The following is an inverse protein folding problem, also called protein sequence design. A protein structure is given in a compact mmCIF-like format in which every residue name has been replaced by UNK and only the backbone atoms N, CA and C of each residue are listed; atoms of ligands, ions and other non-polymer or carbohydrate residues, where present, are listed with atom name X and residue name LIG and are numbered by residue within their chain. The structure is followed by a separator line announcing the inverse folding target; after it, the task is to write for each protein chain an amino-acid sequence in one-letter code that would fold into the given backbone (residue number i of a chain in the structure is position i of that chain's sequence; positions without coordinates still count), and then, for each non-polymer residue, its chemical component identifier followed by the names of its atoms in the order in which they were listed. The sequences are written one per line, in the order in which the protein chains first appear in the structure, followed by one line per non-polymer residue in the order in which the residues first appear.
data_IF_246765507137
#
_entry.id   IF_246765507137
#
_cell.length_a   1.000
_cell.length_b   1.000
_cell.length_c   1.000
_cell.angle_alpha   90.00
_cell.angle_beta   90.00
_cell.angle_gamma   90.00
#
_symmetry.space_group_name_H-M   'P 1'
#
loop_
_entity.id
_entity.type
_entity.pdbx_description
1 polymer ?
#
# COMPACT_ATOMS: atom_id res chain seq x y z
N UNK A 1 -35.59 61.66 39.06
CA UNK A 1 -35.49 60.56 40.75
C UNK A 1 -34.01 59.23 40.15
N UNK A 2 -33.08 59.57 40.83
CA UNK A 2 -31.68 58.61 40.47
C UNK A 2 -31.69 57.42 41.47
N UNK A 3 -31.27 55.86 40.99
CA UNK A 3 -30.98 55.25 41.59
C UNK A 3 -30.18 55.19 42.67
N UNK A 4 -30.17 54.08 43.10
CA UNK A 4 -28.80 54.57 44.50
C UNK A 4 -27.90 53.44 44.57
N UNK A 5 -26.68 53.93 44.53
CA UNK A 5 -25.24 52.95 44.57
C UNK A 5 -25.66 51.83 45.30
N UNK A 6 -25.47 50.62 44.54
CA UNK A 6 -24.94 49.43 45.46
C UNK A 6 -23.15 49.20 45.90
N UNK A 7 -23.53 48.51 46.99
CA UNK A 7 -22.17 48.49 47.99
C UNK A 7 -20.75 47.49 47.34
N UNK A 8 -20.02 47.75 47.60
CA UNK A 8 -18.87 47.38 46.98
C UNK A 8 -18.45 46.45 47.97
N UNK A 9 -18.37 44.96 46.96
CA UNK A 9 -17.48 43.93 48.13
C UNK A 9 -16.27 43.97 47.92
N UNK A 10 -15.91 43.79 49.48
CA UNK A 10 -14.54 43.44 49.66
C UNK A 10 -13.58 42.38 49.06
N UNK A 11 -12.66 42.81 48.51
CA UNK A 11 -11.60 41.64 47.51
C UNK A 11 -10.62 41.16 49.20
N UNK A 12 -11.14 40.00 49.08
CA UNK A 12 -10.18 39.11 50.15
C UNK A 12 -8.78 38.45 49.57
N UNK A 13 -7.52 39.29 49.53
CA UNK A 13 -6.27 38.48 49.44
C UNK A 13 -6.45 36.74 50.10
N UNK A 14 -6.30 36.13 49.48
CA UNK A 14 -5.76 34.82 49.39
C UNK A 14 -4.31 34.48 49.38
N UNK A 15 -3.52 33.47 50.17
CA UNK A 15 -2.16 33.78 49.89
C UNK A 15 -1.55 32.70 48.99
N UNK A 16 -0.47 33.64 48.24
CA UNK A 16 0.42 32.42 47.31
C UNK A 16 0.29 31.32 47.05
N UNK A 17 -0.45 30.25 46.87
CA UNK A 17 -0.09 28.50 47.00
C UNK A 17 1.83 28.58 46.17
N UNK A 18 2.25 28.14 46.31
CA UNK A 18 3.75 27.95 46.31
C UNK A 18 3.29 26.56 45.07
N UNK A 19 3.16 26.87 43.83
CA UNK A 19 3.32 25.67 43.11
C UNK A 19 4.91 24.92 43.54
N UNK A 20 4.23 23.76 43.76
CA UNK A 20 5.04 22.60 44.01
C UNK A 20 5.31 21.74 42.53
N UNK A 21 6.18 22.23 41.75
CA UNK A 21 6.37 21.03 40.96
C UNK A 21 6.28 19.68 41.15
N UNK A 22 5.43 18.90 40.97
CA UNK A 22 5.27 17.94 40.46
C UNK A 22 6.04 16.89 39.11
N UNK A 23 7.31 16.72 40.13
CA UNK A 23 8.06 15.97 38.99
C UNK A 23 7.51 14.43 39.29
N UNK A 24 6.14 14.29 38.40
CA UNK A 24 5.72 12.69 37.81
C UNK A 24 7.65 11.74 37.67
N UNK A 25 6.98 10.88 38.54
CA UNK A 25 8.62 9.76 38.05
C UNK A 25 8.60 9.54 36.78
N UNK A 26 9.44 9.33 35.96
CA UNK A 26 10.01 8.76 34.56
C UNK A 26 9.37 7.52 34.30
N UNK A 27 8.34 7.52 33.92
CA UNK A 27 7.65 6.26 32.96
C UNK A 27 8.62 5.15 32.66
N UNK A 28 8.98 3.87 32.08
CA UNK A 28 9.64 3.12 31.35
C UNK A 28 9.99 3.61 30.26
N UNK A 29 8.78 4.44 29.83
CA UNK A 29 9.11 4.31 28.05
C UNK A 29 9.85 6.17 27.83
N UNK A 30 11.09 6.12 28.59
CA UNK A 30 11.91 7.55 28.00
C UNK A 30 13.10 7.12 27.47
N UNK A 31 13.24 5.69 27.09
CA UNK A 31 14.36 5.51 25.82
C UNK A 31 14.02 6.20 24.41
N UNK A 32 14.93 6.98 24.07
CA UNK A 32 15.07 7.54 22.98
C UNK A 32 14.26 5.70 21.70
N UNK A 33 13.17 6.41 21.01
CA UNK A 33 12.55 5.38 20.37
C UNK A 33 13.29 4.79 18.85
N UNK A 34 14.06 5.46 18.73
CA UNK A 34 14.60 5.19 17.27
C UNK A 34 16.43 4.83 18.15
N UNK A 35 16.49 3.62 17.20
CA UNK A 35 17.83 3.18 17.73
C UNK A 35 18.90 3.52 16.19
N UNK A 36 20.32 3.38 16.26
CA UNK A 36 21.04 2.80 14.93
C UNK A 36 20.86 1.72 14.27
N UNK A 37 20.43 0.84 14.78
CA UNK A 37 19.71 -0.34 13.83
C UNK A 37 18.67 -0.40 13.21
N UNK A 38 18.02 0.70 13.41
CA UNK A 38 16.56 0.95 12.53
C UNK A 38 17.33 2.58 11.91
N UNK A 39 17.98 3.01 11.88
CA UNK A 39 18.74 4.09 10.99
C UNK A 39 19.69 2.94 9.43
N UNK A 40 19.92 2.43 10.44
CA UNK A 40 20.65 1.69 9.28
C UNK A 40 20.29 0.84 8.24
N UNK A 41 19.31 0.12 8.62
CA UNK A 41 18.01 -1.04 8.14
C UNK A 41 17.40 0.45 6.70
N UNK A 42 16.68 1.48 8.06
CA UNK A 42 15.89 2.56 7.16
C UNK A 42 16.65 3.14 5.87
N UNK A 43 18.72 3.14 5.95
CA UNK A 43 19.55 3.53 4.99
C UNK A 43 19.73 2.84 3.85
N UNK A 44 19.89 1.20 3.98
CA UNK A 44 19.97 0.65 3.44
C UNK A 44 18.91 0.71 2.07
N UNK A 45 17.23 0.18 3.00
CA UNK A 45 16.43 0.45 2.42
C UNK A 45 16.65 1.53 1.15
N UNK A 46 16.52 2.93 1.78
CA UNK A 46 16.35 4.03 1.04
C UNK A 46 17.35 4.21 -0.40
N UNK A 47 18.92 3.83 0.02
CA UNK A 47 20.11 4.00 -1.28
C UNK A 47 19.63 3.05 -2.00
N UNK A 48 18.83 1.29 -1.39
CA UNK A 48 17.91 0.54 -2.96
C UNK A 48 16.65 0.90 -3.42
N UNK A 49 16.07 1.80 -2.97
CA UNK A 49 15.50 2.40 -3.59
C UNK A 49 15.29 3.30 -4.60
N UNK A 50 16.04 4.38 -3.99
CA UNK A 50 16.60 5.29 -5.13
C UNK A 50 17.93 5.29 -6.01
N UNK A 51 18.50 4.06 -6.01
CA UNK A 51 19.57 3.61 -6.39
C UNK A 51 19.61 4.07 -7.91
N UNK A 52 18.78 4.50 -8.59
CA UNK A 52 18.41 5.14 -10.45
C UNK A 52 17.90 6.76 -10.20
N UNK A 53 17.77 6.86 -9.27
CA UNK A 53 17.54 8.31 -9.15
C UNK A 53 18.50 9.27 -9.98
N UNK A 54 18.13 10.16 -11.12
CA UNK A 54 18.91 11.50 -11.47
C UNK A 54 20.03 11.32 -10.59
N UNK A 55 20.88 12.29 -11.27
CA UNK A 55 22.45 12.97 -10.53
C UNK A 55 21.82 14.29 -9.83
N UNK A 56 20.99 14.70 -10.13
CA UNK A 56 20.55 16.02 -9.13
C UNK A 56 19.49 15.82 -8.17
N UNK A 57 19.33 14.65 -7.90
CA UNK A 57 18.46 13.93 -6.62
C UNK A 57 19.41 13.95 -5.42
N UNK A 58 18.51 14.27 -4.37
CA UNK A 58 18.74 14.58 -3.02
C UNK A 58 18.83 13.82 -2.51
N UNK A 59 19.19 12.59 -3.20
CA UNK A 59 19.60 11.05 -2.43
C UNK A 59 21.51 10.98 -2.67
N UNK A 60 22.11 11.53 -3.77
CA UNK A 60 23.47 11.65 -3.58
C UNK A 60 23.90 12.52 -2.72
N UNK A 61 23.43 13.92 -2.28
CA UNK A 61 23.95 14.52 -0.77
C UNK A 61 24.08 13.65 0.08
N UNK A 62 22.55 12.73 0.68
CA UNK A 62 22.72 12.17 1.70
C UNK A 62 23.59 10.75 1.40
N UNK A 63 23.64 10.29 0.36
CA UNK A 63 25.04 9.22 0.63
C UNK A 63 26.84 9.90 0.46
N UNK A 64 26.88 11.13 -0.41
CA UNK A 64 27.91 10.97 0.08
C UNK A 64 28.77 11.82 1.40
N UNK A 65 27.41 12.60 1.90
CA UNK A 65 27.77 12.84 3.90
C UNK A 65 26.97 11.44 4.42
N UNK A 66 27.05 10.77 4.00
CA UNK A 66 26.23 9.64 4.50
C UNK A 66 26.11 9.54 6.52
N UNK A 67 27.46 9.29 6.87
CA UNK A 67 27.69 9.15 8.54
C UNK A 67 27.80 10.46 9.13
N UNK A 68 27.77 12.03 8.35
CA UNK A 68 27.63 12.87 9.25
C UNK A 68 25.92 13.21 9.27
N UNK A 69 25.28 13.09 7.74
CA UNK A 69 23.68 13.07 8.21
C UNK A 69 22.48 12.12 8.75
N UNK A 70 23.55 11.24 8.79
CA UNK A 70 22.74 9.84 10.00
C UNK A 70 22.68 10.34 11.12
N UNK A 71 24.21 11.00 11.79
CA UNK A 71 24.03 11.73 12.95
C UNK A 71 23.48 12.26 13.49
N UNK A 72 22.95 13.92 12.32
CA UNK A 72 22.27 14.55 12.65
C UNK A 72 21.04 14.23 12.23
N UNK A 73 20.52 13.26 12.07
CA UNK A 73 19.02 12.82 11.77
C UNK A 73 18.46 12.27 13.43
N UNK A 74 19.30 11.60 13.13
CA UNK A 74 19.10 10.89 14.53
C UNK A 74 19.34 11.36 16.05
N UNK A 75 20.38 12.41 16.02
CA UNK A 75 19.66 13.52 16.96
C UNK A 75 18.92 14.21 16.79
N UNK A 76 18.38 14.90 15.90
CA UNK A 76 17.27 16.01 15.65
C UNK A 76 15.97 15.20 15.78
N UNK A 77 16.09 13.80 15.78
CA UNK A 77 14.48 12.98 15.95
C UNK A 77 14.75 12.58 17.58
N UNK A 78 15.84 12.31 17.97
CA UNK A 78 15.64 12.22 19.49
C UNK A 78 15.61 13.08 20.40
N UNK A 79 16.09 14.34 20.10
CA UNK A 79 15.82 15.62 20.60
C UNK A 79 14.28 16.27 20.66
N UNK A 80 13.46 15.68 19.55
CA UNK A 80 12.14 16.10 19.27
C UNK A 80 12.32 17.48 18.13
N UNK A 81 13.28 17.30 17.98
CA UNK A 81 13.46 19.16 16.84
C UNK A 81 13.28 18.63 15.90
N UNK A 82 13.22 17.23 14.83
CA UNK A 82 13.18 17.02 13.45
C UNK A 82 11.83 17.49 12.95
N UNK A 83 11.65 17.88 11.69
CA UNK A 83 10.63 18.90 11.49
C UNK A 83 11.13 17.67 10.12
N UNK A 84 9.39 17.91 9.79
CA UNK A 84 9.31 16.89 8.09
C UNK A 84 9.11 17.93 6.92
N UNK A 85 9.92 18.09 6.02
CA UNK A 85 9.89 19.18 5.13
C UNK A 85 8.48 18.89 4.17
N UNK A 86 7.90 19.85 3.25
CA UNK A 86 6.93 19.42 2.69
C UNK A 86 7.25 18.73 1.51
N UNK A 87 5.53 17.90 1.32
CA UNK A 87 6.10 17.39 0.00
C UNK A 87 5.96 17.79 -1.00
N UNK A 88 7.02 17.63 -2.07
CA UNK A 88 7.01 18.03 -3.40
C UNK A 88 6.04 17.30 -4.34
N UNK A 89 6.01 18.37 -5.40
CA UNK A 89 5.19 17.65 -6.27
C UNK A 89 6.11 17.98 -7.47
N UNK A 90 6.75 16.67 -8.00
CA UNK A 90 7.55 17.13 -9.63
C UNK A 90 6.82 16.47 -10.92
N UNK A 91 6.80 17.76 -11.35
CA UNK A 91 6.21 17.51 -12.94
C UNK A 91 7.36 16.69 -13.98
N UNK A 92 7.30 15.53 -14.24
CA UNK A 92 7.98 14.86 -14.88
C UNK A 92 7.77 15.53 -16.70
N UNK A 93 8.80 15.37 -17.19
CA UNK A 93 8.22 15.92 -18.98
C UNK A 93 7.41 15.62 -19.81
N UNK A 94 7.14 13.96 -18.95
CA UNK A 94 5.77 13.48 -19.90
C UNK A 94 4.65 14.11 -19.34
N UNK A 95 4.43 15.09 -18.55
CA UNK A 95 3.18 15.71 -17.56
C UNK A 95 2.83 14.73 -16.52
N UNK A 96 3.22 13.84 -16.36
CA UNK A 96 3.13 13.24 -14.82
C UNK A 96 3.47 13.92 -13.62
N UNK A 97 2.81 13.85 -12.67
CA UNK A 97 2.89 14.57 -11.50
C UNK A 97 3.79 13.64 -10.34
N UNK A 98 4.59 13.36 -9.83
CA UNK A 98 5.43 12.71 -9.17
C UNK A 98 4.87 13.22 -7.50
N UNK A 99 4.68 12.89 -5.82
CA UNK A 99 4.55 13.07 -4.99
C UNK A 99 5.57 12.74 -4.58
N UNK A 100 6.86 13.73 -3.78
CA UNK A 100 8.18 12.88 -3.11
C UNK A 100 8.35 13.48 -2.18
N UNK A 101 8.96 12.91 -0.78
CA UNK A 101 9.24 13.17 -0.03
C UNK A 101 10.82 13.38 -0.28
N UNK A 102 11.10 14.26 0.62
CA UNK A 102 12.87 14.11 0.86
C UNK A 102 13.68 13.00 0.92
N UNK A 103 14.91 12.47 0.39
CA UNK A 103 15.43 11.37 0.85
C UNK A 103 15.87 11.62 2.55
N UNK A 104 15.93 12.90 3.55
CA UNK A 104 15.92 13.12 4.30
C UNK A 104 14.55 12.63 5.55
N UNK A 105 13.59 12.61 5.10
CA UNK A 105 12.27 12.89 4.82
C UNK A 105 11.51 10.88 5.00
N UNK A 106 12.02 10.78 3.88
CA UNK A 106 11.74 9.57 3.41
C UNK A 106 12.73 8.39 4.60
N UNK A 107 13.91 8.83 4.74
CA UNK A 107 14.66 8.08 5.89
C UNK A 107 14.03 8.00 6.93
N UNK A 108 13.54 8.87 7.68
CA UNK A 108 12.84 9.30 9.03
C UNK A 108 11.75 8.26 9.08
N UNK A 109 10.80 8.49 8.20
CA UNK A 109 9.41 7.95 7.63
C UNK A 109 9.70 6.29 7.93
N UNK A 110 11.04 5.83 6.68
CA UNK A 110 10.84 4.34 6.97
C UNK A 110 11.55 4.15 8.21
N UNK A 111 12.22 4.88 9.17
CA UNK A 111 12.67 4.12 10.69
C UNK A 111 11.55 4.14 11.55
N UNK A 112 10.50 5.64 11.30
CA UNK A 112 9.52 5.13 12.43
C UNK A 112 8.63 4.27 11.94
N UNK A 113 8.25 3.67 10.22
CA UNK A 113 7.34 2.53 9.91
C UNK A 113 7.80 1.18 10.65
N UNK A 114 9.68 1.03 10.64
CA UNK A 114 9.93 0.21 11.42
C UNK A 114 9.70 -0.14 12.79
N UNK A 115 9.70 0.97 13.66
CA UNK A 115 9.64 0.83 15.51
C UNK A 115 8.02 0.53 15.16
N UNK A 116 6.70 1.31 14.30
CA UNK A 116 5.30 1.14 14.11
C UNK A 116 4.94 -0.33 14.15
N UNK A 117 5.61 -0.88 12.86
CA UNK A 117 5.56 -2.35 12.58
C UNK A 117 5.33 -3.07 13.83
N UNK A 118 5.99 -2.94 15.33
CA UNK A 118 6.06 -3.81 16.01
C UNK A 118 5.30 -3.23 17.16
N UNK A 119 4.53 -2.17 16.80
CA UNK A 119 3.67 -1.48 18.16
C UNK A 119 2.13 -1.18 17.48
N UNK A 120 1.54 -1.55 16.30
CA UNK A 120 0.28 -1.01 15.50
C UNK A 120 0.23 -2.84 15.34
N UNK A 121 -1.28 -2.93 16.03
CA UNK A 121 -1.69 -3.90 15.48
C UNK A 121 -2.26 -4.03 13.79
N UNK A 122 -1.80 -5.38 13.06
CA UNK A 122 -2.31 -5.81 11.79
C UNK A 122 -3.29 -6.72 11.88
N UNK A 123 -3.81 -7.17 11.30
CA UNK A 123 -4.95 -8.25 11.10
C UNK A 123 -4.28 -8.83 10.07
N UNK A 124 -4.03 -10.38 10.07
CA UNK A 124 -3.54 -11.39 8.85
C UNK A 124 -4.30 -11.07 8.03
N UNK A 125 -6.33 -11.01 8.04
CA UNK A 125 -6.28 -10.97 6.52
C UNK A 125 -6.73 -9.82 5.71
N UNK A 126 -5.36 -8.66 6.43
CA UNK A 126 -4.63 -7.56 5.56
C UNK A 126 -3.54 -8.42 5.15
N UNK A 127 -3.67 -8.69 3.87
CA UNK A 127 -2.70 -9.80 3.21
C UNK A 127 -1.78 -8.71 2.53
N UNK A 128 -1.56 -7.85 2.59
CA UNK A 128 -0.49 -6.84 1.18
C UNK A 128 0.64 -6.75 2.54
N UNK A 129 0.50 -6.55 3.51
CA UNK A 129 1.45 -6.52 4.89
C UNK A 129 2.56 -7.33 4.84
N UNK A 130 4.05 -6.91 5.19
CA UNK A 130 5.23 -7.97 5.04
C UNK A 130 5.15 -8.68 5.95
N UNK A 131 5.05 -9.97 5.76
CA UNK A 131 4.82 -11.41 6.81
C UNK A 131 3.54 -12.26 6.00
N UNK A 132 2.18 -10.94 5.83
CA UNK A 132 1.12 -11.76 5.69
C UNK A 132 0.86 -12.33 4.10
N UNK A 133 2.16 -12.54 3.51
CA UNK A 133 2.16 -13.72 2.63
C UNK A 133 2.08 -13.09 1.20
N UNK A 134 1.65 -11.78 1.17
CA UNK A 134 1.67 -10.95 -0.85
C UNK A 134 0.77 -11.17 -1.22
N UNK A 135 0.37 -10.61 -2.35
CA UNK A 135 -0.57 -11.43 -3.30
C UNK A 135 -0.62 -12.10 -3.47
N UNK A 136 0.63 -12.85 -3.89
CA UNK A 136 0.78 -14.69 -4.22
C UNK A 136 -0.04 -15.54 -3.39
N UNK A 137 0.67 -15.60 -1.60
CA UNK A 137 -0.17 -16.25 -0.45
C UNK A 137 -1.96 -15.82 -0.87
N UNK A 138 -2.50 -14.49 -1.20
CA UNK A 138 -3.85 -14.57 -0.87
C UNK A 138 -4.24 -15.02 -2.19
N UNK A 139 -3.65 -15.23 -3.42
CA UNK A 139 -4.07 -16.18 -4.57
C UNK A 139 -4.11 -17.27 -4.41
N UNK A 140 -3.38 -18.21 -3.81
CA UNK A 140 -3.15 -19.29 -3.51
C UNK A 140 -3.80 -19.66 -2.38
N UNK A 141 -4.17 -18.95 -0.72
CA UNK A 141 -5.54 -18.70 -0.17
C UNK A 141 -7.09 -18.82 -0.95
N UNK A 142 -7.38 -18.15 -1.70
CA UNK A 142 -8.26 -17.94 -2.27
C UNK A 142 -8.61 -19.17 -3.58
N UNK A 143 -7.67 -19.83 -4.32
CA UNK A 143 -7.74 -20.96 -4.75
C UNK A 143 -7.95 -22.41 -4.20
N UNK A 144 -6.98 -22.14 -3.13
CA UNK A 144 -7.09 -23.37 -2.17
C UNK A 144 -9.00 -23.57 -1.51
N UNK A 145 -9.32 -22.32 -1.18
CA UNK A 145 -10.96 -22.29 -0.67
C UNK A 145 -11.46 -22.43 -1.24
N UNK A 146 -11.53 -22.58 -2.75
CA UNK A 146 -12.74 -22.13 -3.84
C UNK A 146 -12.77 -23.91 -4.14
N UNK A 147 -11.48 -24.56 -4.48
CA UNK A 147 -11.55 -26.30 -4.55
C UNK A 147 -11.43 -26.81 -3.37
N UNK A 148 -11.49 -26.93 -2.04
CA UNK A 148 -12.15 -27.70 -0.69
C UNK A 148 -13.61 -27.30 -0.66
N UNK A 149 -14.09 -25.96 -1.53
CA UNK A 149 -15.11 -25.62 -0.37
C UNK A 149 -16.39 -25.32 -1.29
N UNK A 150 -15.75 -24.85 -3.13
CA UNK A 150 -16.88 -25.08 -4.08
C UNK A 150 -17.81 -23.57 -3.88
N UNK A 151 -17.25 -23.06 -2.99
CA UNK A 151 -18.22 -21.22 -2.84
C UNK A 151 -18.76 -20.90 -3.63
N UNK A 152 -20.41 -20.43 -3.62
CA UNK A 152 -20.82 -20.22 -5.21
C UNK A 152 -20.85 -18.63 -5.49
N UNK A 153 -21.05 -17.93 -4.69
CA UNK A 153 -20.96 -16.48 -4.31
C UNK A 153 -19.83 -15.88 -4.04
N UNK A 154 -19.65 -14.93 -4.70
CA UNK A 154 -18.37 -13.80 -4.60
C UNK A 154 -19.24 -12.33 -4.78
N UNK A 155 -18.00 -11.46 -3.78
CA UNK A 155 -18.10 -10.26 -3.78
C UNK A 155 -17.02 -9.90 -3.81
N UNK A 156 -16.66 -8.86 -4.62
CA UNK A 156 -15.26 -8.29 -4.95
C UNK A 156 -15.34 -6.91 -5.28
N UNK A 157 -14.39 -5.69 -4.10
CA UNK A 157 -14.57 -4.37 -4.36
C UNK A 157 -13.50 -3.71 -4.05
N UNK A 158 -13.48 -2.85 -4.37
CA UNK A 158 -12.42 -1.37 -4.18
C UNK A 158 -12.78 -0.29 -3.44
N UNK A 159 -12.11 0.14 -2.71
CA UNK A 159 -12.52 1.43 -1.78
C UNK A 159 -11.76 2.75 -3.21
N UNK A 160 -12.65 3.46 -3.76
CA UNK A 160 -12.72 4.82 -4.42
C UNK A 160 -11.79 6.00 -3.42
N UNK A 161 -10.47 5.97 -3.97
CA UNK A 161 -9.36 6.74 -3.84
C UNK A 161 -8.68 6.59 -1.93
N UNK A 162 -8.68 4.98 -1.50
CA UNK A 162 -8.65 4.77 0.16
C UNK A 162 -7.75 6.10 0.21
N UNK A 163 -6.52 6.16 0.05
CA UNK A 163 -5.00 7.08 0.35
C UNK A 163 -6.24 8.42 1.24
N UNK A 164 -6.52 9.07 -0.39
CA UNK A 164 -6.78 10.59 0.14
C UNK A 164 -8.36 10.44 0.72
N UNK A 165 -8.88 9.39 1.20
CA UNK A 165 -10.06 9.90 1.75
C UNK A 165 -10.04 9.81 3.02
N UNK A 166 -8.43 8.90 3.96
CA UNK A 166 -8.50 8.92 5.57
C UNK A 166 -9.36 9.78 5.84
N UNK A 167 -9.73 9.87 6.65
CA UNK A 167 -9.78 10.97 8.11
C UNK A 167 -8.35 10.79 8.78
N UNK A 168 -8.46 11.98 8.84
CA UNK A 168 -6.53 12.17 9.35
C UNK A 168 -7.10 11.98 10.99
N UNK A 169 -7.96 12.80 11.69
CA UNK A 169 -8.62 12.84 12.88
C UNK A 169 -8.76 11.61 13.54
N UNK A 170 -9.37 11.06 13.02
CA UNK A 170 -9.83 9.53 13.21
C UNK A 170 -8.46 8.73 13.30
N UNK A 171 -7.61 8.29 12.34
CA UNK A 171 -6.50 7.70 12.23
C UNK A 171 -5.68 7.92 13.28
N UNK A 172 -5.71 9.65 13.50
CA UNK A 172 -4.78 10.00 15.31
C UNK A 172 -4.88 9.81 16.17
N UNK A 173 -6.54 9.74 16.28
CA UNK A 173 -7.24 8.66 17.40
C UNK A 173 -6.92 7.33 17.65
N UNK A 174 -6.95 6.61 16.82
CA UNK A 174 -6.54 5.55 16.69
C UNK A 174 -5.12 4.81 16.77
N UNK A 175 -3.85 6.33 16.12
CA UNK A 175 -3.01 6.03 16.64
C UNK A 175 -2.69 6.29 18.44
N UNK A 176 -3.08 7.18 18.62
CA UNK A 176 -2.91 7.67 20.11
C UNK A 176 -3.40 6.41 21.40
N UNK A 177 -4.30 5.21 20.74
CA UNK A 177 -4.18 4.29 21.98
C UNK A 177 -3.36 2.93 21.57
N UNK A 178 -2.69 3.42 20.86
CA UNK A 178 -1.35 2.41 20.67
C UNK A 178 -0.07 2.98 20.92
N UNK A 179 -0.03 4.25 20.67
CA UNK A 179 1.21 4.66 20.55
C UNK A 179 0.93 6.06 21.85
N UNK A 180 1.98 5.72 22.87
CA UNK A 180 1.97 6.83 24.09
C UNK A 180 3.17 7.91 23.61
N UNK A 181 4.32 7.60 23.36
CA UNK A 181 5.70 8.21 23.14
C UNK A 181 5.53 9.43 22.62
N UNK A 182 5.87 10.36 23.18
CA UNK A 182 5.78 12.10 22.69
C UNK A 182 6.45 12.07 20.94
N UNK A 183 7.48 11.92 21.09
CA UNK A 183 8.47 12.03 19.67
C UNK A 183 7.82 10.77 18.51
N UNK A 184 7.43 10.11 18.54
CA UNK A 184 6.56 9.38 17.84
C UNK A 184 5.10 9.77 17.40
N UNK A 185 4.38 10.24 18.82
CA UNK A 185 2.96 10.89 18.13
C UNK A 185 3.50 12.49 17.55
N UNK A 186 4.68 13.31 17.81
CA UNK A 186 4.72 14.59 17.22
C UNK A 186 5.49 13.94 15.40
N UNK A 187 6.46 13.08 15.28
CA UNK A 187 6.28 12.69 13.77
C UNK A 187 4.86 12.04 12.67
N UNK A 188 4.18 11.38 13.51
CA UNK A 188 2.82 10.75 13.32
C UNK A 188 1.97 12.40 12.94
N UNK A 189 1.91 13.17 13.65
CA UNK A 189 0.81 14.42 13.60
C UNK A 189 2.01 15.22 12.87
N UNK A 190 2.79 15.54 12.63
CA UNK A 190 3.75 15.81 11.22
C UNK A 190 3.40 15.23 9.93
N UNK A 191 3.68 13.93 9.72
CA UNK A 191 3.27 13.52 8.62
C UNK A 191 1.69 13.12 8.28
N UNK A 192 0.55 13.48 9.17
CA UNK A 192 -0.86 13.23 9.10
C UNK A 192 -1.15 15.10 8.91
N UNK A 193 -0.29 16.04 8.50
CA UNK A 193 -1.04 17.25 8.62
C UNK A 193 0.34 17.77 8.04
N UNK A 194 1.29 17.02 6.91
CA UNK A 194 1.90 17.08 5.73
C UNK A 194 1.32 18.70 5.00
N UNK A 195 2.39 19.54 4.71
CA UNK A 195 1.99 20.14 3.68
C UNK A 195 3.01 19.71 2.41
N UNK A 196 1.89 20.39 1.47
CA UNK A 196 2.42 19.46 -0.16
C UNK A 196 2.64 21.23 -0.92
N UNK A 197 4.11 21.37 -1.50
CA UNK A 197 4.75 22.25 -2.66
C UNK A 197 4.49 21.88 -3.81
N UNK A 198 3.84 22.43 -4.50
CA UNK A 198 3.69 22.13 -6.37
C UNK A 198 4.24 23.62 -7.12
N UNK A 199 5.33 23.90 -7.38
CA UNK A 199 5.75 24.79 -8.11
C UNK A 199 5.18 26.28 -7.10
N UNK A 200 6.05 26.31 -6.03
CA UNK A 200 6.26 27.35 -5.07
C UNK A 200 4.86 27.43 -4.29
N UNK A 201 3.61 27.21 -5.14
CA UNK A 201 2.49 26.70 -4.26
C UNK A 201 2.31 26.23 -2.76
N UNK A 202 1.67 26.30 -2.01
CA UNK A 202 1.85 25.64 -0.50
C UNK A 202 0.06 25.32 -0.41
N UNK A 203 0.35 23.97 0.09
CA UNK A 203 -0.63 23.87 0.61
C UNK A 203 -1.38 22.63 1.63
N UNK A 204 -2.09 22.50 2.37
CA UNK A 204 -2.32 21.37 3.67
C UNK A 204 -3.28 20.60 3.09
N UNK A 205 -3.44 19.30 2.64
CA UNK A 205 -4.54 18.70 2.67
C UNK A 205 -5.77 18.48 3.55
N UNK A 206 -6.81 18.69 4.02
CA UNK A 206 -7.61 18.31 4.98
C UNK A 206 -7.49 17.10 4.96
N UNK A 207 -8.00 16.22 4.00
CA UNK A 207 -8.13 14.76 4.17
C UNK A 207 -6.96 14.23 3.56
N UNK A 208 -6.86 12.57 3.86
CA UNK A 208 -5.81 11.78 3.59
C UNK A 208 -4.56 11.41 3.85
N UNK A 209 -3.42 10.73 3.57
CA UNK A 209 -2.35 10.20 3.52
C UNK A 209 -1.72 10.41 2.76
N UNK A 210 -0.41 11.16 2.49
CA UNK A 210 0.49 11.15 1.29
C UNK A 210 0.54 9.72 0.96
N UNK A 211 0.70 9.35 -0.20
CA UNK A 211 1.21 7.91 -1.56
C UNK A 211 2.64 8.21 -1.50
N UNK A 212 3.45 6.92 -1.48
CA UNK A 212 4.97 7.06 -1.77
C UNK A 212 5.78 7.56 -0.38
N UNK A 213 5.20 7.42 0.95
CA UNK A 213 5.81 7.05 2.03
C UNK A 213 5.66 5.66 1.98
N UNK A 214 6.80 5.22 3.06
CA UNK A 214 6.83 3.64 3.70
C UNK A 214 6.05 3.44 4.45
N UNK A 215 6.08 4.55 5.25
CA UNK A 215 4.36 4.56 6.34
C UNK A 215 3.60 4.27 5.91
N UNK A 216 2.97 4.82 5.00
CA UNK A 216 1.58 4.52 4.33
C UNK A 216 0.62 3.41 4.16
N UNK A 217 1.05 2.52 3.85
CA UNK A 217 0.61 1.25 3.56
C UNK A 217 0.50 0.59 5.26
N UNK A 218 1.31 0.68 6.41
CA UNK A 218 1.23 0.27 7.39
C UNK A 218 -0.04 1.28 7.96
N UNK A 219 0.15 2.51 8.31
CA UNK A 219 -0.95 3.67 8.28
C UNK A 219 -2.54 3.18 8.00
N UNK A 220 -2.28 2.49 6.70
CA UNK A 220 -3.64 2.48 5.90
C UNK A 220 -4.37 0.96 6.27
N UNK A 221 -2.90 0.01 6.76
CA UNK A 221 -3.68 -1.64 6.92
C UNK A 221 -4.41 -1.65 8.84
N UNK A 222 -3.53 -1.10 9.34
CA UNK A 222 -3.90 -0.30 10.81
C UNK A 222 -5.43 0.65 11.04
N UNK A 223 -5.17 1.06 9.97
CA UNK A 223 -6.74 2.21 9.59
C UNK A 223 -8.09 0.85 9.88
N UNK A 224 -7.74 0.19 9.31
CA UNK A 224 -9.11 -0.85 9.01
C UNK A 224 -9.06 -1.82 10.11
N UNK A 225 -7.88 -2.02 10.48
CA UNK A 225 -7.57 -3.22 11.73
C UNK A 225 -9.09 -3.48 12.26
N UNK A 226 -9.61 -2.55 13.12
CA UNK A 226 -11.31 -3.43 13.51
C UNK A 226 -12.27 -4.28 12.92
N UNK A 227 -12.43 -3.42 11.48
CA UNK A 227 -13.47 -3.93 9.95
C UNK A 227 -12.81 -5.36 9.79
N UNK A 228 -11.34 -5.58 9.63
CA UNK A 228 -10.89 -6.77 9.68
C UNK A 228 -11.22 -7.69 10.36
N UNK A 229 -10.81 -7.29 11.61
CA UNK A 229 -11.67 -8.47 13.12
C UNK A 229 -12.50 -8.66 13.10
N UNK A 230 -13.68 -7.73 12.69
CA UNK A 230 -15.01 -8.05 12.71
C UNK A 230 -15.38 -9.20 11.72
N UNK A 231 -15.09 -9.00 10.58
CA UNK A 231 -14.84 -10.04 9.46
C UNK A 231 -14.24 -11.48 10.17
N UNK A 232 -13.06 -11.77 11.20
CA UNK A 232 -12.34 -12.72 11.18
C UNK A 232 -13.24 -13.72 12.12
N UNK A 233 -14.34 -12.84 12.79
CA UNK A 233 -15.24 -13.49 13.51
C UNK A 233 -16.82 -13.92 12.60
N UNK A 234 -16.60 -13.75 12.00
CA UNK A 234 -17.77 -14.26 10.56
C UNK A 234 -17.36 -15.71 9.84
N UNK A 235 -17.14 -16.69 10.76
CA UNK A 235 -16.90 -17.72 10.39
C UNK A 235 -17.55 -18.57 9.04
N UNK A 236 -18.97 -17.90 8.30
CA UNK A 236 -19.52 -18.48 7.41
C UNK A 236 -19.10 -17.69 6.14
N UNK A 237 -17.72 -16.75 5.86
CA UNK A 237 -17.60 -16.25 4.59
C UNK A 237 -16.06 -16.21 5.24
N UNK A 238 -15.57 -16.70 3.87
CA UNK A 238 -14.07 -15.99 3.41
C UNK A 238 -14.31 -14.38 2.84
N UNK A 239 -12.93 -13.84 3.84
CA UNK A 239 -12.72 -12.46 3.65
C UNK A 239 -10.99 -12.44 3.50
N UNK A 240 -10.80 -11.81 2.44
CA UNK A 240 -9.37 -11.06 2.25
C UNK A 240 -9.67 -9.78 1.88
N UNK A 241 -8.69 -9.07 2.24
CA UNK A 241 -8.16 -7.42 2.28
C UNK A 241 -6.78 -7.37 1.78
N UNK A 242 -6.73 -7.19 0.30
CA UNK A 242 -5.57 -6.19 -0.03
C UNK A 242 -5.59 -5.05 -0.36
N UNK A 243 -4.84 -4.18 0.81
CA UNK A 243 -5.02 -2.77 0.87
C UNK A 243 -6.64 -2.10 0.79
N UNK A 244 -6.96 -1.88 -0.12
CA UNK A 244 -8.28 -1.25 -0.84
C UNK A 244 -9.14 -2.04 -1.54
N UNK A 245 -8.58 -3.02 -1.69
CA UNK A 245 -9.46 -4.60 -2.25
C UNK A 245 -9.88 -5.12 -1.81
N UNK A 246 -11.00 -5.80 -1.45
CA UNK A 246 -11.60 -6.54 -1.01
C UNK A 246 -12.34 -7.81 -1.44
N UNK A 247 -12.33 -9.00 -1.00
CA UNK A 247 -12.94 -10.27 -1.27
C UNK A 247 -13.66 -10.57 -0.57
N UNK A 248 -15.05 -11.30 -0.63
CA UNK A 248 -15.70 -12.04 0.30
C UNK A 248 -16.41 -13.35 -1.06
N UNK A 249 -16.25 -14.34 -0.22
CA UNK A 249 -16.61 -15.32 -0.80
C UNK A 249 -17.48 -16.59 0.10
N UNK A 250 -18.95 -16.71 -0.06
CA UNK A 250 -20.29 -16.97 0.82
C UNK A 250 -20.71 -18.48 -0.25
N UNK A 251 -21.18 -18.90 1.00
CA UNK A 251 -21.81 -20.25 0.50
C UNK A 251 -23.49 -20.29 0.24
N UNK A 252 -23.90 -18.97 0.63
CA UNK A 252 -25.23 -18.50 0.26
C UNK A 252 -25.28 -17.07 -0.17
N UNK A 253 -26.30 -16.89 -0.92
CA UNK A 253 -26.91 -15.89 -1.22
C UNK A 253 -27.27 -14.83 -0.12
N UNK A 254 -28.06 -15.28 0.79
CA UNK A 254 -28.06 -14.21 1.90
C UNK A 254 -27.05 -14.34 2.85
N UNK A 255 -25.95 -15.14 3.01
CA UNK A 255 -24.83 -15.15 3.86
C UNK A 255 -23.98 -14.13 3.07
N UNK A 256 -23.91 -13.97 1.77
CA UNK A 256 -23.11 -12.85 0.78
C UNK A 256 -23.76 -11.51 1.14
N UNK A 257 -24.97 -11.65 1.09
CA UNK A 257 -25.70 -9.75 1.12
C UNK A 257 -25.73 -9.53 2.40
N UNK A 258 -26.10 -10.05 3.58
CA UNK A 258 -25.38 -9.93 4.58
C UNK A 258 -24.20 -9.42 5.22
N UNK A 259 -22.56 -9.72 4.53
CA UNK A 259 -21.74 -9.53 4.80
C UNK A 259 -21.67 -8.29 3.93
N UNK A 260 -22.45 -8.26 2.76
CA UNK A 260 -21.80 -7.01 1.63
C UNK A 260 -22.69 -5.76 2.71
N UNK A 261 -23.73 -6.00 3.20
CA UNK A 261 -24.51 -4.85 4.16
C UNK A 261 -23.56 -4.27 5.11
N UNK A 262 -22.70 -5.32 5.85
CA UNK A 262 -22.17 -4.91 6.91
C UNK A 262 -20.97 -4.20 6.52
N UNK A 263 -19.87 -4.90 5.51
CA UNK A 263 -18.97 -4.03 4.93
C UNK A 263 -19.63 -2.77 4.64
N UNK A 264 -20.41 -2.70 3.64
CA UNK A 264 -20.69 -1.18 3.29
C UNK A 264 -20.91 -0.26 4.19
N UNK A 265 -21.80 -0.95 5.68
CA UNK A 265 -21.76 0.10 6.59
C UNK A 265 -20.77 0.22 7.29
N UNK A 266 -19.57 -0.31 7.48
CA UNK A 266 -18.49 -0.37 8.22
C UNK A 266 -17.85 0.77 7.37
N UNK A 267 -17.93 0.69 6.07
CA UNK A 267 -17.08 1.55 4.80
C UNK A 267 -17.49 2.87 5.30
N UNK A 268 -18.79 2.75 5.34
CA UNK A 268 -19.96 4.27 5.60
C UNK A 268 -19.49 5.12 6.54
N UNK A 269 -18.95 4.15 7.70
CA UNK A 269 -18.68 4.75 8.99
C UNK A 269 -17.43 5.06 9.20
N UNK A 270 -16.63 4.69 8.54
CA UNK A 270 -15.08 5.33 8.03
C UNK A 270 -15.15 6.17 7.13
N UNK A 271 -16.34 6.98 6.42
CA UNK A 271 -16.15 8.01 5.52
C UNK A 271 -16.02 7.76 3.90
N UNK A 272 -15.62 6.29 3.62
CA UNK A 272 -15.30 5.30 2.80
C UNK A 272 -16.93 5.13 1.53
N UNK A 273 -16.24 5.40 0.22
CA UNK A 273 -17.27 5.25 -0.93
C UNK A 273 -16.29 3.81 -2.11
N UNK A 274 -17.28 2.94 -1.95
CA UNK A 274 -17.10 1.95 -2.84
C UNK A 274 -16.88 2.40 -4.36
N UNK A 275 -15.69 1.96 -5.17
CA UNK A 275 -15.44 2.57 -6.89
C UNK A 275 -16.50 1.34 -7.37
N UNK A 276 -17.69 2.35 -8.10
CA UNK A 276 -18.63 1.58 -9.02
C UNK A 276 -18.48 0.32 -9.74
N UNK A 277 -17.21 1.12 -10.76
CA UNK A 277 -17.08 0.05 -11.79
C UNK A 277 -15.82 -0.95 -11.35
N UNK A 278 -15.52 -0.88 -10.10
CA UNK A 278 -14.77 -2.38 -9.82
C UNK A 278 -15.33 -3.19 -8.47
N UNK A 279 -17.04 -3.00 -8.37
CA UNK A 279 -17.52 -3.64 -7.41
C UNK A 279 -17.98 -4.91 -8.24
N UNK A 280 -17.89 -5.91 -7.96
CA UNK A 280 -18.57 -7.37 -9.19
C UNK A 280 -19.33 -8.03 -7.32
N UNK A 281 -20.43 -8.39 -8.07
CA UNK A 281 -21.37 -9.18 -7.34
C UNK A 281 -22.51 -10.02 -8.11
N UNK A 282 -21.89 -11.58 -7.27
CA UNK A 282 -22.41 -12.38 -8.47
C UNK A 282 -22.23 -14.10 -8.01
N UNK A 283 -22.30 -14.84 -9.22
CA UNK A 283 -21.72 -16.22 -8.81
C UNK A 283 -20.18 -16.39 -9.00
N UNK A 284 -19.66 -17.16 -8.52
CA UNK A 284 -18.30 -17.67 -9.05
C UNK A 284 -18.12 -18.32 -9.94
N UNK A 285 -19.34 -18.98 -10.44
CA UNK A 285 -19.33 -20.01 -11.99
C UNK A 285 -19.18 -19.07 -13.07
N UNK A 286 -19.16 -17.57 -13.14
CA UNK A 286 -19.35 -16.82 -13.80
C UNK A 286 -17.73 -16.19 -13.97
N UNK A 287 -17.29 -16.38 -13.05
CA UNK A 287 -15.50 -16.18 -12.62
C UNK A 287 -15.56 -14.92 -12.12
N UNK A 288 -14.51 -14.59 -11.73
CA UNK A 288 -14.16 -12.92 -10.77
C UNK A 288 -12.58 -12.93 -11.04
N UNK A 289 -12.04 -11.79 -11.18
CA UNK A 289 -10.60 -10.76 -10.98
C UNK A 289 -10.32 -10.85 -9.46
N UNK A 290 -9.30 -11.59 -9.14
CA UNK A 290 -8.36 -11.49 -7.95
C UNK A 290 -6.94 -11.18 -7.94
N UNK A 291 -6.26 -10.33 -7.70
CA UNK A 291 -4.97 -9.57 -7.56
C UNK A 291 -4.53 -10.22 -9.38
N UNK A 292 -5.44 -10.17 -10.02
CA UNK A 292 -5.05 -9.71 -11.39
C UNK A 292 -4.95 -11.71 -12.04
N UNK A 293 -5.70 -12.87 -11.11
CA UNK A 293 -5.54 -14.12 -12.02
C UNK A 293 -7.38 -14.01 -11.99
N UNK A 294 -7.80 -14.82 -12.83
CA UNK A 294 -9.15 -15.05 -13.17
C UNK A 294 -9.66 -16.81 -12.47
N UNK A 295 -10.55 -16.43 -11.22
CA UNK A 295 -10.95 -17.64 -10.39
C UNK A 295 -12.32 -17.62 -11.33
N UNK A 296 -13.08 -19.16 -10.77
CA UNK A 296 -14.04 -19.57 -10.74
C UNK A 296 -14.41 -20.62 -9.51
N UNK A 297 -15.61 -21.47 -9.37
CA UNK A 297 -15.94 -22.49 -8.58
C UNK A 297 -14.33 -22.97 -8.16
N UNK A 298 -13.93 -23.98 -9.01
CA UNK A 298 -13.06 -24.76 -9.07
C UNK A 298 -11.73 -24.34 -8.88
N UNK A 299 -11.60 -22.66 -8.67
CA UNK A 299 -10.37 -22.32 -7.76
C UNK A 299 -9.58 -21.87 -9.53
N UNK A 300 -8.38 -21.32 -10.02
CA UNK A 300 -7.37 -20.38 -10.85
C UNK A 300 -7.82 -21.16 -11.91
N UNK A 301 -8.73 -20.30 -13.05
CA UNK A 301 -8.55 -20.31 -14.45
C UNK A 301 -7.54 -19.68 -15.25
N UNK A 302 -7.10 -19.08 -15.32
CA UNK A 302 -6.51 -18.19 -16.19
C UNK A 302 -6.05 -16.94 -15.41
N UNK A 303 -5.36 -16.40 -16.48
CA UNK A 303 -4.84 -14.44 -16.02
C UNK A 303 -6.39 -13.77 -15.87
N UNK A 304 -6.71 -12.76 -15.69
CA UNK A 304 -7.97 -11.95 -15.60
C UNK A 304 -7.58 -11.15 -17.18
N UNK A 305 -8.76 -10.69 -17.68
CA UNK A 305 -8.78 -10.52 -19.06
C UNK A 305 -8.06 -9.21 -19.19
N UNK A 306 -8.10 -8.59 -18.21
CA UNK A 306 -8.43 -6.87 -17.41
C UNK A 306 -6.71 -6.37 -16.98
N UNK A 307 -5.72 -7.78 -16.59
CA UNK A 307 -4.69 -7.69 -16.45
C UNK A 307 -3.67 -8.15 -17.86
N UNK A 308 -4.31 -8.99 -18.48
CA UNK A 308 -3.94 -9.43 -19.92
C UNK A 308 -3.45 -8.21 -20.82
N UNK A 309 -5.30 -6.97 -21.03
CA UNK A 309 -5.17 -5.75 -21.51
C UNK A 309 -4.04 -5.05 -21.03
N UNK A 310 -4.11 -4.40 -20.15
CA UNK A 310 -2.85 -4.25 -18.96
C UNK A 310 -1.69 -4.16 -19.21
N UNK A 311 -1.10 -5.34 -19.63
CA UNK A 311 0.38 -5.97 -20.44
C UNK A 311 0.51 -5.92 -21.78
N UNK A 312 -0.61 -6.22 -21.85
CA UNK A 312 -0.85 -5.57 -23.87
C UNK A 312 -0.58 -3.86 -23.87
N UNK A 313 -0.62 -3.08 -23.34
CA UNK A 313 -0.39 -1.69 -23.74
C UNK A 313 0.84 -1.49 -23.42
N UNK A 314 0.96 -1.62 -21.84
CA UNK A 314 2.90 -1.62 -21.13
C UNK A 314 4.06 -2.58 -22.53
N UNK A 315 3.74 -3.03 -23.11
CA UNK A 315 4.24 -3.60 -23.86
C UNK A 315 4.43 -2.87 -24.81
N UNK A 316 3.51 -2.46 -25.52
CA UNK A 316 3.58 -1.19 -26.49
C UNK A 316 4.18 0.28 -26.43
N UNK A 317 3.49 0.63 -24.95
CA UNK A 317 4.38 2.04 -24.13
C UNK A 317 5.83 1.55 -24.10
N UNK A 318 6.19 0.48 -23.30
CA UNK A 318 7.80 0.30 -23.40
C UNK A 318 8.53 0.18 -24.75
N UNK A 319 7.62 -0.47 -26.15
CA UNK A 319 8.22 -0.92 -26.67
C UNK A 319 8.53 0.66 -27.50
N UNK A 320 7.60 1.35 -27.79
CA UNK A 320 7.64 2.89 -27.84
C UNK A 320 8.49 3.78 -27.60
N UNK A 321 8.56 3.54 -26.30
CA UNK A 321 10.01 4.56 -25.00
C UNK A 321 11.18 3.79 -25.41
N UNK A 322 11.66 2.91 -25.74
CA UNK A 322 12.44 2.08 -26.45
C UNK A 322 12.93 1.98 -27.70
N UNK A 323 12.33 2.55 -28.62
CA UNK A 323 12.54 2.46 -30.53
C UNK A 323 13.50 3.09 -30.61
N UNK A 324 14.46 4.18 -29.89
CA UNK A 324 15.35 4.62 -30.67
C UNK A 324 16.43 4.13 -30.26
N UNK A 325 16.27 3.05 -29.49
CA UNK A 325 17.66 2.18 -28.82
C UNK A 325 18.08 0.93 -29.88
N UNK A 326 19.19 0.80 -29.87
CA UNK A 326 19.37 -0.20 -30.99
C UNK A 326 19.12 -1.45 -30.80
N UNK A 327 18.87 -2.34 -31.55
CA UNK A 327 17.86 -3.85 -31.74
C UNK A 327 17.77 -4.83 -30.30
N UNK A 328 19.52 -5.06 -30.12
CA UNK A 328 19.96 -5.94 -28.91
C UNK A 328 19.36 -5.41 -27.83
N UNK A 329 19.96 -4.08 -27.39
CA UNK A 329 18.59 -3.28 -26.02
C UNK A 329 17.66 -3.35 -25.75
N UNK A 330 16.77 -3.07 -27.64
CA UNK A 330 15.20 -3.09 -26.90
C UNK A 330 15.05 -4.86 -26.63
N UNK A 331 15.53 -5.59 -27.48
CA UNK A 331 15.30 -7.24 -26.91
C UNK A 331 15.35 -7.64 -25.78
N UNK A 332 16.44 -6.91 -25.34
CA UNK A 332 16.97 -7.14 -23.54
C UNK A 332 15.97 -6.44 -22.64
N UNK A 333 15.88 -5.19 -22.99
CA UNK A 333 14.65 -4.39 -21.78
C UNK A 333 13.05 -5.56 -22.46
N UNK A 334 12.56 -5.62 -23.60
CA UNK A 334 11.24 -6.38 -23.32
C UNK A 334 11.60 -7.76 -22.85
N UNK A 335 12.79 -8.46 -23.11
CA UNK A 335 12.86 -9.31 -22.66
C UNK A 335 12.74 -9.67 -20.69
N UNK A 336 13.35 -8.45 -20.06
CA UNK A 336 13.70 -8.43 -18.84
C UNK A 336 12.21 -7.80 -18.50
N UNK A 337 11.32 -6.77 -18.89
CA UNK A 337 9.92 -6.50 -18.89
C UNK A 337 9.13 -8.17 -18.74
N UNK A 338 9.35 -8.68 -19.54
CA UNK A 338 8.47 -10.32 -19.82
C UNK A 338 9.19 -11.09 -18.75
N UNK A 339 9.90 -11.30 -18.47
CA UNK A 339 10.69 -11.97 -17.44
C UNK A 339 9.53 -12.16 -16.42
N UNK A 340 10.49 -10.44 -15.37
CA UNK A 340 9.96 -10.23 -14.18
C UNK A 340 7.92 -10.19 -14.07
N UNK A 341 7.54 -9.80 -15.14
CA UNK A 341 5.81 -9.94 -15.45
C UNK A 341 5.77 -11.46 -15.14
N UNK A 342 6.24 -12.32 -15.84
CA UNK A 342 6.41 -14.18 -15.73
C UNK A 342 6.60 -14.34 -14.25
N UNK A 343 7.66 -13.69 -13.57
CA UNK A 343 8.16 -14.21 -11.91
C UNK A 343 7.13 -14.02 -11.22
N UNK A 344 5.97 -12.95 -11.40
CA UNK A 344 5.30 -12.68 -10.39
C UNK A 344 3.86 -13.35 -10.57
N UNK A 345 3.59 -14.19 -11.81
CA UNK A 345 2.68 -15.17 -11.99
C UNK A 345 3.28 -16.84 -11.90
N UNK A 346 4.40 -16.55 -11.19
CA UNK A 346 5.07 -18.50 -11.46
C UNK A 346 3.96 -18.98 -10.50
N UNK A 347 3.39 -18.62 -9.75
CA UNK A 347 2.14 -19.59 -8.45
C UNK A 347 1.30 -20.18 -9.84
N UNK A 348 0.64 -19.33 -10.97
CA UNK A 348 0.03 -20.12 -12.24
C UNK A 348 0.70 -21.04 -12.95
N UNK A 349 2.06 -20.15 -13.64
CA UNK A 349 2.54 -21.23 -14.52
C UNK A 349 2.90 -22.65 -14.02
N UNK A 350 3.15 -22.75 -13.00
CA UNK A 350 3.49 -24.27 -11.84
C UNK A 350 2.47 -25.21 -11.92
N UNK A 351 1.02 -24.42 -11.31
CA UNK A 351 -0.11 -25.21 -11.51
C UNK A 351 -0.68 -25.70 -12.84
N UNK A 352 -0.62 -24.68 -14.09
CA UNK A 352 -0.86 -24.79 -15.53
C UNK A 352 -0.30 -26.77 -16.24
N UNK A 353 1.37 -26.22 -15.70
CA UNK A 353 2.01 -27.14 -16.14
C UNK A 353 2.03 -28.66 -15.04
N UNK A 354 1.08 -28.11 -14.14
CA UNK A 354 1.01 -29.67 -13.25
C UNK A 354 -0.57 -30.46 -13.37
N UNK A 355 -1.14 -29.59 -14.39
CA UNK A 355 -2.26 -29.91 -14.34
C UNK A 355 -2.10 -30.58 -16.18
N UNK A 356 -1.32 -30.15 -17.26
CA UNK A 356 -0.81 -31.21 -17.88
C UNK A 356 -0.15 -32.54 -18.19
N UNK A 357 0.59 -32.41 -16.73
CA UNK A 357 1.13 -33.81 -16.67
C UNK A 357 0.01 -34.79 -15.74
N UNK A 358 -0.79 -33.97 -14.99
CA UNK A 358 -2.26 -35.10 -14.75
C UNK A 358 -2.91 -35.80 -15.98
N UNK A 359 -3.02 -35.09 -16.91
CA UNK A 359 -4.20 -34.41 -17.87
C UNK A 359 -4.27 -35.90 -19.33
N UNK A 360 -2.65 -35.93 -19.40
CA UNK A 360 -2.20 -36.62 -20.51
C UNK A 360 -1.41 -37.81 -20.35
N UNK A 361 -2.27 -39.33 -20.48
CA UNK A 361 -1.56 -40.65 -20.78
C UNK A 361 -1.10 -40.07 -22.09
N UNK A 362 0.12 -40.29 -22.49
CA UNK A 362 0.65 -39.88 -24.20
C UNK A 362 0.00 -41.27 -24.74
N UNK A 363 -1.04 -41.37 -25.37
CA UNK A 363 -0.57 -42.66 -27.11
C UNK A 363 0.27 -41.99 -27.48
N UNK A 364 1.18 -43.56 -28.12
CA UNK A 364 2.15 -44.03 -28.90
C UNK A 364 2.11 -42.99 -30.14
N UNK A 365 3.14 -41.91 -30.04
CA UNK A 365 3.40 -41.63 -31.90
C UNK A 365 4.40 -40.37 -31.90
N UNK A 366 5.13 -40.52 -31.79
CA UNK A 366 7.00 -39.58 -32.36
C UNK A 366 6.73 -37.83 -32.76
N UNK A 367 6.68 -37.40 -32.29
CA UNK A 367 7.04 -36.34 -32.18
C UNK A 367 7.53 -35.21 -31.64
N UNK A 368 8.77 -34.68 -32.11
CA UNK A 368 9.83 -33.78 -31.00
C UNK A 368 9.49 -32.51 -30.26
N UNK A 369 9.63 -32.68 -29.29
CA UNK A 369 8.52 -31.96 -27.79
C UNK A 369 9.80 -30.73 -27.67
N UNK A 370 10.36 -29.99 -29.04
CA UNK A 370 11.34 -28.63 -28.38
C UNK A 370 10.63 -27.54 -29.01
N UNK A 371 8.92 -28.42 -30.26
CA UNK A 371 8.83 -27.19 -31.20
C UNK A 371 7.30 -26.52 -31.22
N UNK A 372 6.64 -27.49 -30.11
CA UNK A 372 5.46 -27.23 -30.10
C UNK A 372 5.24 -26.39 -28.09
N UNK A 373 5.93 -26.72 -27.16
CA UNK A 373 6.17 -26.35 -26.60
C UNK A 373 6.27 -24.52 -26.49
N UNK A 374 7.43 -23.99 -27.15
CA UNK A 374 7.58 -22.81 -27.39
C UNK A 374 6.82 -21.90 -28.32
N UNK A 375 5.78 -22.10 -29.02
CA UNK A 375 4.43 -20.98 -29.78
C UNK A 375 3.48 -20.82 -29.09
N UNK A 376 2.96 -22.16 -27.98
CA UNK A 376 2.30 -22.24 -27.04
C UNK A 376 2.33 -21.20 -25.42
N UNK A 377 3.26 -21.11 -25.44
CA UNK A 377 4.30 -20.19 -24.15
C UNK A 377 4.48 -18.93 -24.90
N UNK A 378 5.03 -18.90 -26.03
CA UNK A 378 4.79 -17.50 -26.52
C UNK A 378 3.16 -16.98 -26.54
N UNK A 379 2.48 -18.01 -27.31
CA UNK A 379 0.68 -16.74 -26.88
C UNK A 379 0.33 -16.74 -25.58
N UNK A 380 1.12 -17.58 -24.33
CA UNK A 380 0.38 -17.14 -23.20
C UNK A 380 1.24 -16.49 -22.58
N UNK A 381 2.26 -16.30 -22.61
CA UNK A 381 3.43 -15.03 -22.07
C UNK A 381 2.93 -13.76 -22.98
N UNK A 382 2.17 -13.20 -23.92
CA UNK A 382 1.66 -12.56 -24.59
C UNK A 382 0.19 -12.05 -23.92
N UNK A 383 -0.17 -12.71 -22.74
CA UNK A 383 -1.21 -12.06 -21.94
C UNK A 383 -1.66 -11.75 -20.34
N UNK A 384 -0.52 -11.83 -19.82
CA UNK A 384 0.19 -11.56 -18.74
C UNK A 384 -0.04 -10.25 -18.26
N UNK A 385 -0.30 -9.39 -17.05
CA UNK A 385 0.20 -8.17 -16.73
C UNK A 385 0.67 -7.39 -15.53
N UNK A 386 0.80 -6.30 -15.13
CA UNK A 386 1.73 -5.18 -13.74
C UNK A 386 2.03 -6.41 -12.70
N UNK A 387 2.00 -7.43 -12.23
CA UNK A 387 1.98 -7.87 -10.81
C UNK A 387 3.28 -7.78 -9.76
N UNK A 388 4.47 -7.05 -10.61
CA UNK A 388 5.57 -7.78 -9.99
C UNK A 388 6.43 -6.32 -10.12
N UNK A 389 5.78 -5.29 -10.09
CA UNK A 389 6.62 -3.78 -9.72
C UNK A 389 6.22 -3.45 -8.18
N UNK A 390 5.36 -4.07 -7.62
CA UNK A 390 4.68 -3.61 -6.22
C UNK A 390 5.60 -3.96 -4.96
N UNK A 391 6.54 -5.08 -5.58
CA UNK A 391 7.52 -5.40 -3.92
C UNK A 391 8.84 -5.10 -4.07
N UNK A 392 9.28 -3.74 -5.27
CA UNK A 392 10.94 -3.61 -5.09
C UNK A 392 11.09 -2.12 -6.02
N UNK A 393 10.06 -1.45 -5.41
CA UNK A 393 10.39 0.33 -5.84
C UNK A 393 11.37 0.57 -6.64
N UNK A 394 10.98 0.21 -8.03
CA UNK A 394 11.88 0.23 -9.13
C UNK A 394 10.77 0.95 -10.22
N UNK A 395 10.84 2.25 -10.00
CA UNK A 395 10.21 3.27 -11.40
C UNK A 395 10.82 3.31 -12.45
N UNK A 396 10.02 2.32 -13.48
CA UNK A 396 10.07 2.45 -14.55
C UNK A 396 9.14 3.66 -15.39
N UNK A 397 9.38 4.97 -15.64
CA UNK A 397 8.64 5.71 -16.24
C UNK A 397 7.28 5.66 -17.03
N UNK A 398 6.47 6.08 -16.41
CA UNK A 398 5.25 5.63 -17.98
C UNK A 398 4.74 7.28 -18.76
N UNK A 399 4.54 6.93 -19.57
CA UNK A 399 4.49 7.76 -20.43
C UNK A 399 2.79 7.41 -20.43
N UNK A 400 2.27 9.33 -20.90
CA UNK A 400 0.59 9.45 -20.96
C UNK A 400 -0.20 8.78 -21.24
N UNK A 401 -1.24 8.71 -20.28
CA UNK A 401 -2.79 8.89 -20.44
C UNK A 401 -3.22 9.80 -20.87
N UNK A 402 -4.22 10.81 -21.52
CA UNK A 402 -4.45 12.02 -20.80
C UNK A 402 -5.64 12.57 -20.59
N UNK A 403 -6.12 11.69 -19.40
CA UNK A 403 -7.45 11.79 -18.88
C UNK A 403 -7.36 11.96 -17.11
N UNK A 404 -7.69 13.36 -16.48
CA UNK A 404 -7.66 13.39 -14.85
C UNK A 404 -7.60 11.90 -14.29
N UNK A 405 -6.55 10.88 -14.29
CA UNK A 405 -6.71 9.82 -13.41
C UNK A 405 -6.56 10.24 -11.91
N UNK A 406 -7.34 10.30 -10.91
CA UNK A 406 -7.42 10.20 -9.69
C UNK A 406 -6.53 9.22 -9.44
N UNK A 407 -5.41 9.11 -9.22
CA UNK A 407 -4.33 7.84 -9.79
C UNK A 407 -4.94 6.73 -8.82
N UNK A 408 -4.49 5.36 -9.48
CA UNK A 408 -3.97 4.50 -8.91
C UNK A 408 -3.06 4.32 -8.82
N UNK A 409 -1.81 4.76 -7.87
CA UNK A 409 -0.96 4.26 -7.71
C UNK A 409 -0.30 3.27 -6.68
N UNK A 410 0.20 1.77 -7.14
CA UNK A 410 0.45 0.87 -6.68
C UNK A 410 1.79 0.65 -6.19
N UNK A 411 2.14 0.56 -5.40
CA UNK A 411 3.16 0.34 -4.60
C UNK A 411 3.67 -1.52 -5.05
#
# INVERSE_FOLDING_TARGET
MKPPPQPRAKIKNTPHRKDTKNKTPPTKDNKNPFTPTHLKQAYQWLINARKHYPDDADIWHLRFNGQREQDEILSAINGGEYRLSPLQIIKKASGESLALWSSRDALVLKMLTGVLEARLPVHPLCEHIKGHGGGRQSTWRVDRHLKAHGTPYVFRTDIKGYYAAIDKSRLYAQLTRHITHPILLNLLWQFLHYSVEDGGNFHTPRRGISRGAALSPLLAAFHLYELDSQFAKNTRVRYARYMDDFLILAPTRWTLRRAVRDLKQCLSNYGFTLHPDKTQLGKTERGFDWMGLWFKQGGIQSIAPRAVSKHRLQCRRLYEHIRHLNKDLQTARMASYRRRWVRALLPVTGFMQLQRRNGHRPGTGDRNPATAGGIEYRQRVRGLGRFAVWERGEHLGQPHDNRPRVGAWSY
#
